data_IF_174934975913
#
_entry.id   IF_174934975913
#
_cell.length_a   1.000
_cell.length_b   1.000
_cell.length_c   1.000
_cell.angle_alpha   90.00
_cell.angle_beta   90.00
_cell.angle_gamma   90.00
#
_symmetry.space_group_name_H-M   'P 1'
#
loop_
_entity.id
_entity.type
_entity.pdbx_description
1 polymer ?
#
# COMPACT_ATOMS: atom_id res chain seq x y z
N UNK A 1 6.70 21.43 22.74
CA UNK A 1 6.67 19.93 22.90
C UNK A 1 5.06 19.48 22.66
N UNK A 2 3.88 20.14 23.02
CA UNK A 2 2.39 19.91 23.01
C UNK A 2 2.21 19.17 22.35
N UNK A 3 2.41 19.16 20.91
CA UNK A 3 1.61 18.10 20.00
C UNK A 3 2.30 16.12 19.82
N UNK A 4 3.40 16.39 20.53
CA UNK A 4 3.97 14.94 20.58
C UNK A 4 3.05 14.03 21.43
N UNK A 5 2.48 14.17 22.09
CA UNK A 5 1.33 13.44 22.60
C UNK A 5 0.27 13.32 21.98
N UNK A 6 -0.63 14.25 21.11
CA UNK A 6 -1.35 14.19 20.06
C UNK A 6 -1.00 13.06 19.03
N UNK A 7 0.46 13.69 18.65
CA UNK A 7 0.75 12.74 17.29
C UNK A 7 0.90 10.98 17.94
N UNK A 8 1.19 10.81 18.98
CA UNK A 8 1.17 9.81 19.77
C UNK A 8 0.52 8.71 19.65
N UNK A 9 -0.98 9.44 20.39
CA UNK A 9 -2.14 9.63 20.37
C UNK A 9 -3.19 9.02 19.07
N UNK A 10 -2.78 9.72 17.71
CA UNK A 10 -2.93 9.54 16.74
C UNK A 10 -2.50 8.08 15.98
N UNK A 11 -1.29 8.03 16.12
CA UNK A 11 -0.40 6.85 15.73
C UNK A 11 -1.33 5.59 16.03
N UNK A 12 -1.27 5.72 17.37
CA UNK A 12 -1.64 4.53 17.51
C UNK A 12 -3.48 3.92 17.05
N UNK A 13 -3.92 5.01 16.07
CA UNK A 13 -5.10 4.43 15.21
C UNK A 13 -4.49 4.15 13.77
N UNK A 14 -3.84 5.49 13.53
CA UNK A 14 -2.92 5.53 12.14
C UNK A 14 -2.00 5.94 11.83
N UNK A 15 -0.72 5.77 11.00
CA UNK A 15 0.49 6.46 10.52
C UNK A 15 0.26 7.62 10.38
N UNK A 16 1.42 8.52 11.17
CA UNK A 16 1.24 10.14 11.23
C UNK A 16 2.43 10.38 10.17
N UNK A 17 2.12 11.07 9.27
CA UNK A 17 3.74 11.62 8.32
C UNK A 17 3.89 13.14 8.70
N UNK A 18 4.83 12.83 9.39
CA UNK A 18 5.90 14.25 9.62
C UNK A 18 6.41 14.93 8.65
N UNK A 19 6.43 15.77 8.43
CA UNK A 19 6.49 16.51 7.34
C UNK A 19 7.85 17.60 7.31
N UNK A 20 8.85 17.55 6.46
CA UNK A 20 9.65 18.86 6.88
C UNK A 20 9.97 19.63 5.39
N UNK A 21 9.63 21.14 5.55
CA UNK A 21 9.19 21.96 4.31
C UNK A 21 8.44 21.10 3.33
N UNK A 22 7.49 20.67 3.83
CA UNK A 22 6.70 20.63 2.65
C UNK A 22 6.44 19.22 2.34
N UNK A 23 7.47 18.20 2.57
CA UNK A 23 8.10 16.96 1.89
C UNK A 23 7.64 15.98 2.99
N UNK A 24 7.16 14.86 3.17
CA UNK A 24 7.28 13.35 3.87
C UNK A 24 8.74 12.95 4.19
N UNK A 25 8.88 13.18 5.78
CA UNK A 25 10.63 12.90 5.96
C UNK A 25 10.50 12.25 7.01
N UNK A 26 9.57 11.91 7.75
CA UNK A 26 9.04 10.83 9.05
C UNK A 26 7.82 10.32 9.19
N UNK A 27 7.84 8.73 9.50
CA UNK A 27 6.66 8.31 9.70
C UNK A 27 6.54 8.10 11.32
N UNK A 28 5.33 8.22 12.06
CA UNK A 28 5.32 7.92 12.87
C UNK A 28 4.61 6.78 13.90
N UNK A 29 4.54 5.54 13.95
CA UNK A 29 3.66 4.49 14.28
C UNK A 29 3.90 4.14 15.54
N UNK A 30 3.10 3.29 16.44
CA UNK A 30 2.92 2.78 17.56
C UNK A 30 4.24 1.42 17.47
N UNK A 31 5.39 1.45 19.12
CA UNK A 31 6.40 0.00 18.53
C UNK A 31 5.80 -1.23 18.25
N UNK A 32 4.31 -1.39 18.64
CA UNK A 32 3.59 -2.48 18.10
C UNK A 32 3.81 -2.99 16.95
N UNK A 33 3.21 -1.80 16.06
CA UNK A 33 3.01 -1.69 14.30
C UNK A 33 4.58 -1.95 13.61
N UNK A 34 5.63 -0.95 14.77
CA UNK A 34 6.82 -1.18 14.08
C UNK A 34 7.54 -2.65 13.77
N UNK A 35 7.71 -3.17 15.36
CA UNK A 35 7.89 -4.49 15.48
C UNK A 35 7.06 -5.69 14.73
N UNK A 36 6.01 -5.33 14.47
CA UNK A 36 5.30 -5.86 12.86
C UNK A 36 6.21 -6.49 11.55
N UNK A 37 6.01 -4.65 11.54
CA UNK A 37 6.96 -4.57 9.98
C UNK A 37 8.27 -5.04 9.99
N UNK A 38 8.92 -5.14 11.08
CA UNK A 38 10.22 -5.58 11.09
C UNK A 38 10.78 -6.97 11.40
N UNK A 39 9.57 -7.79 11.45
CA UNK A 39 10.14 -9.32 11.44
C UNK A 39 10.82 -9.73 10.35
N UNK A 40 12.50 -9.70 10.47
CA UNK A 40 12.93 -10.73 9.93
C UNK A 40 12.87 -12.17 9.35
N UNK A 41 11.78 -12.21 8.17
CA UNK A 41 10.99 -13.55 7.85
C UNK A 41 9.48 -13.60 7.24
N UNK A 42 9.77 -11.94 6.31
CA UNK A 42 8.57 -12.03 5.24
C UNK A 42 9.42 -11.08 4.11
N UNK A 43 9.64 -11.76 3.25
CA UNK A 43 10.17 -11.32 1.95
C UNK A 43 9.14 -11.12 1.75
N UNK A 44 8.99 -9.75 1.01
CA UNK A 44 7.29 -9.37 0.42
C UNK A 44 7.41 -10.65 -0.90
N UNK A 45 8.89 -11.38 -1.46
CA UNK A 45 8.76 -12.30 -2.06
C UNK A 45 8.18 -13.71 -1.65
N UNK A 46 8.41 -13.67 -0.18
CA UNK A 46 7.74 -15.15 0.36
C UNK A 46 6.36 -15.42 0.62
N UNK A 47 5.50 -13.71 0.75
CA UNK A 47 4.15 -13.44 0.92
C UNK A 47 3.41 -13.92 -0.48
N UNK A 48 4.37 -13.01 -1.46
CA UNK A 48 3.18 -13.62 -2.40
C UNK A 48 3.97 -14.71 -3.45
N UNK A 49 4.48 -15.53 -3.29
CA UNK A 49 5.16 -16.78 -3.35
C UNK A 49 3.79 -18.07 -2.52
N UNK A 50 3.17 -18.41 -3.86
CA UNK A 50 2.61 -19.41 -3.83
C UNK A 50 3.45 -20.90 -3.01
N UNK A 51 3.43 -21.11 -1.80
CA UNK A 51 4.26 -22.17 -1.56
C UNK A 51 3.15 -23.80 -1.45
N UNK A 52 3.68 -24.40 -2.75
CA UNK A 52 3.20 -25.36 -3.97
C UNK A 52 2.47 -25.10 -5.03
N UNK A 53 2.71 -25.96 -5.83
CA UNK A 53 2.33 -25.60 -7.52
C UNK A 53 0.78 -25.90 -7.72
N UNK A 54 0.40 -24.28 -7.26
CA UNK A 54 -0.97 -24.55 -7.55
C UNK A 54 -0.88 -23.94 -8.95
N UNK A 55 -1.96 -25.10 -9.48
CA UNK A 55 -2.10 -25.18 -11.06
C UNK A 55 -3.88 -24.21 -10.84
N UNK A 56 -3.33 -23.03 -10.86
CA UNK A 56 -4.14 -21.76 -10.97
C UNK A 56 -4.10 -21.73 -12.57
N UNK A 57 -5.93 -22.39 -12.96
CA UNK A 57 -5.84 -22.16 -14.21
C UNK A 57 -6.71 -20.80 -14.57
N UNK A 58 -5.77 -19.65 -14.93
CA UNK A 58 -6.17 -18.29 -15.26
C UNK A 58 -6.38 -17.94 -17.16
N UNK A 59 -7.63 -18.69 -16.73
CA UNK A 59 -8.34 -18.25 -18.02
C UNK A 59 -8.60 -17.23 -18.57
N UNK A 60 -7.50 -16.45 -19.84
CA UNK A 60 -7.83 -15.20 -20.03
C UNK A 60 -8.74 -14.77 -20.90
N UNK A 61 -8.93 -13.41 -19.82
CA UNK A 61 -10.25 -12.39 -20.12
C UNK A 61 -10.02 -12.14 -21.71
N UNK A 62 -10.62 -12.29 -22.71
CA UNK A 62 -10.94 -12.28 -24.21
C UNK A 62 -11.56 -10.94 -23.85
N UNK A 63 -11.12 -9.44 -24.18
CA UNK A 63 -11.33 -8.34 -24.14
C UNK A 63 -11.96 -8.36 -25.95
N UNK A 64 -13.21 -8.27 -26.06
CA UNK A 64 -13.59 -8.13 -27.28
C UNK A 64 -13.47 -6.47 -27.29
N UNK A 65 -12.97 -5.74 -28.26
CA UNK A 65 -12.38 -4.09 -27.89
C UNK A 65 -13.72 -3.90 -28.57
N UNK A 66 -14.85 -2.92 -27.44
CA UNK A 66 -15.75 -2.77 -28.17
C UNK A 66 -15.83 -1.53 -29.30
N UNK A 67 -16.35 -1.47 -30.55
CA UNK A 67 -16.12 -0.49 -31.45
C UNK A 67 -16.87 0.34 -31.25
N UNK A 68 -15.67 1.54 -30.28
CA UNK A 68 -16.22 2.89 -30.29
C UNK A 68 -15.91 3.52 -31.54
N UNK A 69 -17.16 3.35 -31.97
CA UNK A 69 -17.65 4.59 -33.46
C UNK A 69 -16.35 6.06 -32.88
N UNK A 70 -15.91 6.69 -33.90
CA UNK A 70 -14.71 7.60 -33.20
C UNK A 70 -16.03 8.78 -33.31
N UNK A 71 -17.03 8.73 -31.96
CA UNK A 71 -17.58 10.60 -32.06
C UNK A 71 -17.02 11.12 -30.97
N UNK A 72 -15.60 11.59 -31.46
CA UNK A 72 -14.66 12.12 -30.77
C UNK A 72 -15.60 13.82 -30.52
N UNK A 73 -15.98 14.19 -29.46
CA UNK A 73 -16.64 15.40 -29.23
C UNK A 73 -15.74 16.13 -28.82
N UNK A 74 -14.33 16.01 -28.77
CA UNK A 74 -13.60 17.68 -28.69
C UNK A 74 -12.66 17.92 -29.24
N UNK A 75 -12.43 19.27 -29.86
CA UNK A 75 -12.63 19.78 -30.97
C UNK A 75 -11.23 19.23 -32.23
#
# INVERSE_FOLDING_TARGET
>A
MQDVEAAMKEANREPVVITEQGEPAFVLISNREYQKLSRPGQSRVDRLSVEDDFDIDFEPLHFEPLHFENQNPWP
#
